data_IF_027185804245
#
_entry.id   IF_027185804245
#
_cell.length_a   1.000
_cell.length_b   1.000
_cell.length_c   1.000
_cell.angle_alpha   90.00
_cell.angle_beta   90.00
_cell.angle_gamma   90.00
#
_symmetry.space_group_name_H-M   'P 1'
#
loop_
_entity.id
_entity.type
_entity.pdbx_description
1 polymer ?
#
# COMPACT_ATOMS: atom_id res chain seq x y z
N UNK A 1 -20.49 -62.34 -12.35
CA UNK A 1 -21.07 -62.38 -11.00
C UNK A 1 -20.56 -61.13 -10.35
N UNK A 2 -21.49 -60.22 -10.20
CA UNK A 2 -21.32 -58.55 -9.22
C UNK A 2 -21.42 -59.17 -8.10
N UNK A 3 -20.48 -58.10 -7.03
CA UNK A 3 -20.89 -58.35 -5.32
C UNK A 3 -20.41 -56.78 -5.52
N UNK A 4 -21.48 -55.88 -5.85
CA UNK A 4 -22.01 -54.86 -5.02
C UNK A 4 -22.20 -54.68 -3.34
N UNK A 5 -21.53 -54.35 -2.62
CA UNK A 5 -21.90 -53.95 -1.26
C UNK A 5 -22.96 -52.58 -0.98
N UNK A 6 -24.07 -53.03 -0.95
CA UNK A 6 -24.62 -52.03 -0.39
C UNK A 6 -25.03 -51.69 0.80
N UNK A 7 -25.12 -50.88 1.61
CA UNK A 7 -25.96 -50.75 2.88
C UNK A 7 -26.71 -49.61 3.08
N UNK A 8 -28.11 -50.26 3.96
CA UNK A 8 -28.95 -49.53 4.04
C UNK A 8 -29.88 -49.94 5.12
N UNK A 9 -30.69 -48.48 5.78
CA UNK A 9 -30.92 -48.44 7.31
C UNK A 9 -30.33 -47.46 8.24
N UNK A 10 -30.68 -46.61 8.87
CA UNK A 10 -32.76 -46.44 9.08
C UNK A 10 -32.91 -44.37 8.82
N UNK A 11 -33.93 -44.85 8.13
CA UNK A 11 -34.92 -43.58 8.81
C UNK A 11 -35.49 -43.32 9.84
N UNK A 12 -35.11 -42.24 10.26
CA UNK A 12 -36.30 -41.56 11.46
C UNK A 12 -36.53 -40.61 10.84
N UNK A 13 -38.04 -40.18 10.82
CA UNK A 13 -38.47 -38.75 10.52
C UNK A 13 -38.80 -37.91 11.15
N UNK A 14 -38.21 -36.67 11.40
CA UNK A 14 -38.98 -35.53 11.81
C UNK A 14 -39.70 -34.54 11.09
N UNK A 15 -41.04 -34.42 12.09
CA UNK A 15 -42.15 -33.44 11.21
C UNK A 15 -41.67 -32.45 11.31
N UNK A 16 -41.83 -31.44 9.58
CA UNK A 16 -42.15 -30.32 9.10
C UNK A 16 -43.13 -29.33 10.37
N UNK A 17 -43.06 -28.50 11.44
CA UNK A 17 -43.32 -27.90 11.78
C UNK A 17 -43.28 -26.48 10.99
N UNK A 18 -44.13 -25.65 10.66
CA UNK A 18 -43.71 -24.90 9.76
C UNK A 18 -44.06 -23.60 10.96
N UNK A 19 -43.08 -23.04 10.91
CA UNK A 19 -42.63 -21.40 11.81
C UNK A 19 -43.24 -20.42 10.46
N UNK A 20 -44.15 -19.83 10.63
CA UNK A 20 -44.01 -18.47 10.19
C UNK A 20 -42.98 -17.61 10.00
N UNK A 21 -42.49 -17.07 9.14
CA UNK A 21 -41.67 -16.35 9.09
C UNK A 21 -42.22 -15.10 9.25
N UNK A 22 -41.84 -14.11 10.23
CA UNK A 22 -42.31 -12.78 10.37
C UNK A 22 -41.27 -11.65 9.57
N UNK A 23 -41.94 -11.01 8.68
CA UNK A 23 -41.30 -10.37 7.86
C UNK A 23 -40.49 -9.44 8.96
N UNK A 24 -38.96 -9.02 9.01
CA UNK A 24 -38.05 -8.01 8.93
C UNK A 24 -38.61 -7.40 8.22
N UNK A 25 -38.96 -5.74 8.32
CA UNK A 25 -38.84 -5.09 7.28
C UNK A 25 -37.91 -4.52 7.45
N UNK A 26 -36.85 -4.69 6.74
CA UNK A 26 -35.47 -4.42 6.29
C UNK A 26 -35.46 -4.25 5.28
N UNK A 27 -36.11 -3.46 4.08
CA UNK A 27 -35.62 -3.07 2.53
C UNK A 27 -34.28 -2.43 2.90
N UNK A 28 -33.56 -2.22 1.25
CA UNK A 28 -32.12 -2.09 0.74
C UNK A 28 -32.19 -0.35 1.48
N UNK A 29 -30.96 0.06 2.19
CA UNK A 29 -30.95 1.06 2.85
C UNK A 29 -30.70 2.07 1.50
N UNK A 30 -31.16 2.92 1.58
CA UNK A 30 -30.80 4.88 0.69
C UNK A 30 -29.72 4.40 0.65
N UNK A 31 -28.84 4.28 -0.40
CA UNK A 31 -27.24 4.41 -0.49
C UNK A 31 -26.73 6.15 -1.33
N UNK A 32 -27.87 7.23 -1.37
CA UNK A 32 -27.73 8.15 -1.65
C UNK A 32 -27.19 9.15 -0.51
N UNK A 33 -25.81 10.13 -0.45
CA UNK A 33 -25.43 10.62 0.34
C UNK A 33 -26.53 11.65 1.12
N UNK A 34 -27.18 11.93 2.53
CA UNK A 34 -27.64 13.26 2.38
C UNK A 34 -27.86 13.95 1.56
N UNK A 35 -28.48 14.84 1.30
CA UNK A 35 -28.77 15.83 0.51
C UNK A 35 -28.02 16.89 1.30
N UNK A 36 -27.42 18.23 0.84
CA UNK A 36 -26.56 18.90 1.52
C UNK A 36 -27.73 19.83 2.12
N UNK A 37 -27.43 20.02 3.48
CA UNK A 37 -28.33 21.14 4.57
C UNK A 37 -28.49 22.00 3.42
N UNK A 38 -29.75 22.48 3.26
CA UNK A 38 -30.48 24.12 3.04
C UNK A 38 -29.92 24.88 4.20
N UNK A 39 -29.37 25.69 3.20
CA UNK A 39 -28.71 27.10 4.40
C UNK A 39 -29.81 28.00 4.01
N UNK A 40 -30.84 28.30 5.45
CA UNK A 40 -32.20 28.97 5.14
C UNK A 40 -31.36 30.65 5.67
N UNK A 41 -30.73 30.29 5.90
CA UNK A 41 -30.09 32.07 6.27
C UNK A 41 -29.58 32.61 5.27
N UNK A 42 -30.75 33.94 4.75
CA UNK A 42 -30.27 34.94 4.09
C UNK A 42 -28.72 35.16 3.73
N UNK A 43 -28.48 35.39 2.36
CA UNK A 43 -26.99 35.92 2.19
C UNK A 43 -26.73 37.28 2.59
N UNK A 44 -25.76 37.88 3.11
CA UNK A 44 -25.57 39.60 3.55
C UNK A 44 -25.81 40.27 2.71
N UNK A 45 -26.70 41.21 2.51
CA UNK A 45 -26.99 42.34 1.27
C UNK A 45 -25.73 42.98 1.36
N UNK A 46 -24.75 42.96 0.43
CA UNK A 46 -23.13 43.32 0.43
C UNK A 46 -23.26 44.69 -0.64
N UNK A 47 -24.46 45.39 -1.37
CA UNK A 47 -24.86 46.47 -1.72
C UNK A 47 -24.81 47.54 -0.54
N UNK A 48 -25.47 47.19 0.58
CA UNK A 48 -24.64 48.71 1.43
C UNK A 48 -23.55 48.95 2.09
N UNK A 49 -22.07 48.07 1.38
CA UNK A 49 -20.98 48.58 2.21
C UNK A 49 -20.26 49.61 0.57
N UNK A 50 -20.95 50.04 -0.13
CA UNK A 50 -20.31 50.89 -1.00
C UNK A 50 -20.99 52.37 -1.15
N UNK A 51 -22.05 52.29 0.31
CA UNK A 51 -23.08 53.69 0.15
C UNK A 51 -22.84 54.43 1.23
N UNK A 52 -21.97 53.75 2.33
CA UNK A 52 -21.59 54.82 4.00
C UNK A 52 -20.16 55.65 2.99
N UNK A 53 -19.35 55.98 1.97
CA UNK A 53 -18.35 56.87 1.75
C UNK A 53 -18.12 57.69 1.06
N UNK A 54 -19.51 58.10 0.68
CA UNK A 54 -19.59 59.73 -0.24
C UNK A 54 -20.65 60.29 0.52
N UNK A 55 -20.20 61.14 1.49
CA UNK A 55 -20.36 62.48 1.96
C UNK A 55 -19.53 63.56 2.07
N UNK A 56 -19.98 64.37 0.72
CA UNK A 56 -20.50 65.77 0.79
C UNK A 56 -19.13 66.53 1.34
N UNK A 57 -17.94 66.66 0.26
CA UNK A 57 -17.22 67.77 1.11
C UNK A 57 -17.32 69.67 1.06
N UNK A 58 -17.91 69.88 2.02
CA UNK A 58 -18.63 71.21 2.17
C UNK A 58 -19.50 71.72 3.26
N UNK A 59 -18.47 71.94 4.78
CA UNK A 59 -19.47 72.87 5.78
C UNK A 59 -17.87 73.52 6.24
N UNK A 60 -18.01 74.75 6.37
CA UNK A 60 -16.92 75.29 7.09
C UNK A 60 -16.92 75.36 8.55
N UNK A 61 -15.62 75.19 8.85
CA UNK A 61 -14.80 75.57 10.79
C UNK A 61 -15.43 76.52 11.20
N UNK A 62 -16.09 75.93 12.34
CA UNK A 62 -16.15 76.90 13.99
C UNK A 62 -15.93 76.15 15.04
N UNK A 63 -14.86 76.78 16.00
CA UNK A 63 -14.55 75.67 17.02
C UNK A 63 -15.17 75.39 18.06
N UNK A 64 -15.18 74.41 18.94
CA UNK A 64 -14.95 73.58 19.98
C UNK A 64 -13.76 73.61 20.95
N UNK A 65 -14.03 73.06 21.74
CA UNK A 65 -12.60 73.18 22.55
C UNK A 65 -12.17 72.21 23.41
N UNK A 66 -10.58 72.56 23.43
CA UNK A 66 -9.51 71.39 23.52
C UNK A 66 -9.73 70.63 24.54
N UNK A 67 -9.92 69.16 24.46
CA UNK A 67 -10.16 68.46 25.69
C UNK A 67 -8.78 67.57 25.60
N UNK A 68 -8.28 67.56 26.65
CA UNK A 68 -6.96 67.15 27.06
C UNK A 68 -6.48 65.41 26.36
N UNK A 69 -5.47 65.04 25.90
CA UNK A 69 -5.70 64.07 25.34
C UNK A 69 -5.15 62.21 26.36
N UNK A 70 -6.53 62.18 25.80
CA UNK A 70 -6.59 60.36 26.93
C UNK A 70 -5.61 59.38 25.55
N UNK A 71 -4.69 59.46 26.72
CA UNK A 71 -3.81 58.07 26.43
C UNK A 71 -4.53 57.20 25.16
N UNK A 72 -4.57 56.46 23.94
CA UNK A 72 -4.89 55.77 23.20
C UNK A 72 -4.28 54.20 23.82
N UNK A 73 -5.25 52.76 23.99
CA UNK A 73 -4.59 51.76 24.28
C UNK A 73 -3.84 51.85 23.31
N UNK A 74 -2.41 51.33 22.85
CA UNK A 74 -1.82 50.85 22.10
C UNK A 74 -2.11 49.46 20.62
N UNK A 75 -2.73 50.21 19.68
CA UNK A 75 -3.17 48.57 19.13
C UNK A 75 -1.59 47.55 19.00
N UNK A 76 -2.04 46.49 18.89
CA UNK A 76 -1.13 45.76 18.82
C UNK A 76 -0.56 45.62 17.49
N UNK A 77 0.85 45.59 17.44
CA UNK A 77 1.29 45.63 15.89
C UNK A 77 1.55 44.52 14.78
N UNK A 78 1.55 44.60 14.26
CA UNK A 78 1.34 43.29 13.33
C UNK A 78 2.42 42.46 13.52
N UNK A 79 3.22 42.98 14.04
CA UNK A 79 4.52 41.67 15.04
C UNK A 79 3.94 41.28 16.18
N UNK A 80 3.26 41.62 16.67
CA UNK A 80 2.38 41.39 18.02
C UNK A 80 1.15 40.25 17.87
N UNK A 81 0.80 40.02 16.66
CA UNK A 81 0.00 39.24 16.58
C UNK A 81 0.45 38.35 15.46
N UNK A 82 1.69 37.71 15.34
CA UNK A 82 1.96 36.63 14.45
C UNK A 82 3.52 36.39 15.42
N UNK A 83 3.47 36.40 16.53
CA UNK A 83 4.40 35.90 17.31
C UNK A 83 4.73 34.63 17.72
N UNK A 84 3.33 33.87 17.09
CA UNK A 84 2.75 32.56 17.00
C UNK A 84 3.13 31.83 15.55
N UNK A 85 3.82 32.81 14.88
CA UNK A 85 4.24 31.88 13.37
C UNK A 85 5.30 32.26 13.19
N UNK A 86 6.37 32.78 14.39
CA UNK A 86 7.82 33.09 14.18
C UNK A 86 8.29 31.67 13.88
N UNK A 87 8.59 31.45 12.39
CA UNK A 87 8.96 30.04 11.82
C UNK A 87 10.63 30.21 12.43
N UNK A 88 10.39 29.40 13.83
CA UNK A 88 12.27 29.05 13.71
C UNK A 88 12.79 28.50 12.48
N UNK A 89 14.05 28.93 11.96
CA UNK A 89 14.70 28.13 11.05
C UNK A 89 15.61 27.29 11.99
N UNK A 90 15.40 25.89 12.31
CA UNK A 90 16.27 24.93 12.73
C UNK A 90 16.84 23.84 11.00
N UNK A 91 18.18 24.12 11.71
CA UNK A 91 18.49 23.05 10.53
C UNK A 91 18.01 21.84 11.06
N UNK A 92 17.58 21.20 10.11
CA UNK A 92 16.94 19.85 10.29
C UNK A 92 17.96 18.62 9.16
N UNK A 93 19.04 18.51 10.17
CA UNK A 93 19.51 17.21 10.07
C UNK A 93 18.92 15.92 9.68
N UNK A 94 18.73 15.44 8.59
CA UNK A 94 18.21 14.11 8.19
C UNK A 94 19.19 13.00 8.54
N UNK A 95 18.90 12.16 9.89
CA UNK A 95 19.67 11.74 9.67
C UNK A 95 19.70 10.16 9.26
N UNK A 96 20.82 9.82 8.31
CA UNK A 96 20.85 8.89 7.17
C UNK A 96 20.45 7.50 8.20
N UNK A 97 19.73 6.75 7.55
CA UNK A 97 19.11 5.13 8.45
C UNK A 97 20.81 4.34 8.44
N UNK A 98 20.96 4.38 9.28
CA UNK A 98 22.06 3.05 9.69
C UNK A 98 21.76 1.47 8.71
N UNK A 99 22.47 1.57 8.42
CA UNK A 99 22.72 -0.25 7.69
C UNK A 99 23.14 -1.28 8.06
N UNK A 100 24.27 -0.92 8.78
CA UNK A 100 24.73 -2.19 9.94
C UNK A 100 24.72 -1.96 10.96
N UNK A 101 23.98 -3.31 11.84
CA UNK A 101 23.92 -4.00 12.84
C UNK A 101 24.85 -4.50 13.87
N UNK A 102 24.70 -4.99 14.88
CA UNK A 102 25.28 -6.02 15.78
C UNK A 102 24.83 -7.49 15.44
N UNK A 103 25.81 -8.24 14.92
CA UNK A 103 25.12 -9.70 14.59
C UNK A 103 25.34 -10.48 15.61
N UNK A 104 25.20 -11.57 16.02
CA UNK A 104 25.28 -12.48 16.64
C UNK A 104 25.17 -14.07 16.16
N UNK A 105 26.11 -14.71 16.24
CA UNK A 105 26.44 -15.89 15.46
C UNK A 105 25.36 -16.82 15.02
N UNK A 106 24.33 -16.84 16.39
CA UNK A 106 23.30 -17.48 15.99
C UNK A 106 22.44 -16.69 14.63
N UNK A 107 22.41 -15.53 15.14
CA UNK A 107 21.39 -14.54 13.93
C UNK A 107 22.15 -14.57 12.23
N UNK A 108 23.74 -14.39 12.58
CA UNK A 108 24.05 -15.05 11.03
C UNK A 108 23.88 -16.13 10.92
N UNK A 109 23.76 -17.38 11.60
CA UNK A 109 23.58 -19.05 11.10
C UNK A 109 22.00 -18.67 10.59
N UNK A 110 20.86 -18.26 11.43
CA UNK A 110 19.99 -18.13 10.80
C UNK A 110 19.55 -17.20 9.04
N UNK A 111 20.59 -16.21 9.14
CA UNK A 111 20.54 -15.68 7.80
C UNK A 111 20.71 -16.61 6.95
N UNK A 112 22.41 -17.07 6.57
CA UNK A 112 22.93 -18.22 6.27
C UNK A 112 22.40 -19.54 5.93
N UNK A 113 21.19 -20.00 6.90
CA UNK A 113 20.24 -21.09 6.27
C UNK A 113 19.29 -20.34 5.46
N UNK A 114 18.93 -19.54 5.42
CA UNK A 114 17.50 -18.68 4.42
C UNK A 114 18.17 -17.92 3.61
N UNK A 115 19.13 -17.72 3.50
CA UNK A 115 20.31 -17.49 1.92
C UNK A 115 20.59 -19.27 1.30
N UNK A 116 20.70 -20.11 2.02
CA UNK A 116 21.04 -21.71 1.26
C UNK A 116 19.43 -22.05 0.59
N UNK A 117 18.61 -21.48 1.52
CA UNK A 117 17.12 -21.65 1.06
C UNK A 117 16.24 -20.52 -0.26
N UNK A 118 16.86 -19.60 -0.44
CA UNK A 118 16.38 -18.46 -1.15
C UNK A 118 15.79 -18.97 -2.42
N UNK A 119 16.34 -20.26 -2.96
CA UNK A 119 15.86 -20.57 -4.10
C UNK A 119 14.11 -21.28 -4.34
N UNK A 120 13.94 -21.39 -3.56
CA UNK A 120 12.03 -21.05 -2.87
C UNK A 120 11.54 -20.37 -2.99
N UNK A 121 12.35 -19.08 -3.25
CA UNK A 121 11.44 -17.61 -3.02
C UNK A 121 11.70 -17.36 -5.18
N UNK A 122 12.53 -18.46 -5.55
CA UNK A 122 12.30 -18.07 -6.71
C UNK A 122 13.89 -16.65 -7.34
N UNK A 123 14.57 -16.62 -6.31
CA UNK A 123 15.82 -16.35 -6.21
C UNK A 123 16.73 -16.99 -6.23
N UNK A 124 18.32 -16.83 -6.13
CA UNK A 124 19.34 -16.91 -6.43
C UNK A 124 20.16 -17.34 -5.52
N UNK A 125 20.74 -18.17 -4.91
CA UNK A 125 22.17 -18.04 -3.49
C UNK A 125 23.02 -17.34 -3.59
N UNK A 126 23.56 -17.65 -4.77
CA UNK A 126 24.88 -17.33 -5.30
C UNK A 126 24.67 -15.21 -5.23
N UNK A 127 23.74 -14.44 -5.44
CA UNK A 127 23.74 -13.11 -5.46
C UNK A 127 23.86 -12.58 -4.28
N UNK A 128 23.97 -13.59 -2.93
CA UNK A 128 24.07 -12.99 -2.11
C UNK A 128 24.78 -13.23 -1.22
N UNK A 129 26.24 -14.04 -1.84
CA UNK A 129 27.57 -14.32 -1.20
C UNK A 129 26.97 -15.00 -0.23
N UNK A 130 26.96 -16.29 -0.04
CA UNK A 130 27.14 -16.67 0.48
C UNK A 130 28.04 -17.66 1.44
N UNK A 131 29.15 -17.92 0.36
CA UNK A 131 30.76 -18.40 0.71
C UNK A 131 31.43 -17.19 1.66
N UNK A 132 30.85 -15.88 1.39
CA UNK A 132 31.49 -14.70 1.81
C UNK A 132 30.96 -14.49 3.53
N UNK A 133 29.34 -15.01 3.61
CA UNK A 133 28.90 -14.87 5.04
C UNK A 133 29.18 -16.35 5.55
N UNK A 134 29.48 -17.36 5.17
CA UNK A 134 30.09 -18.74 5.93
C UNK A 134 31.54 -18.39 6.38
N UNK A 135 32.26 -17.63 5.28
CA UNK A 135 33.62 -17.47 6.23
C UNK A 135 33.34 -16.42 7.05
N UNK A 136 32.91 -15.10 6.80
CA UNK A 136 32.70 -14.76 8.23
C UNK A 136 32.40 -15.10 9.97
N UNK A 137 31.19 -15.81 9.00
CA UNK A 137 30.50 -16.65 10.39
C UNK A 137 32.02 -17.57 11.06
N UNK A 138 32.54 -18.19 9.85
CA UNK A 138 33.60 -18.81 10.59
C UNK A 138 34.93 -18.54 11.64
N UNK A 139 34.76 -16.62 11.36
CA UNK A 139 35.69 -15.92 11.95
C UNK A 139 35.34 -15.67 13.55
N UNK A 140 33.98 -15.58 13.11
CA UNK A 140 33.39 -15.02 14.74
C UNK A 140 32.73 -13.73 15.04
N UNK A 141 32.14 -13.21 16.07
CA UNK A 141 31.18 -11.73 16.11
C UNK A 141 32.49 -11.12 15.91
N UNK A 142 31.80 -9.86 15.74
CA UNK A 142 32.63 -8.56 15.11
C UNK A 142 32.66 -7.78 13.83
N UNK A 143 33.24 -6.66 13.62
CA UNK A 143 32.57 -5.44 12.36
C UNK A 143 32.98 -6.35 11.48
N UNK A 144 33.71 -7.08 10.90
CA UNK A 144 33.20 -8.39 9.79
C UNK A 144 32.33 -9.18 9.54
N UNK A 145 31.57 -9.35 10.71
CA UNK A 145 30.31 -10.15 10.00
C UNK A 145 29.16 -9.37 10.59
N UNK A 146 29.59 -8.06 11.27
CA UNK A 146 28.21 -7.22 11.38
C UNK A 146 28.00 -6.65 9.99
N UNK A 147 29.28 -6.42 9.04
CA UNK A 147 29.13 -5.55 7.56
C UNK A 147 28.81 -6.60 6.59
N UNK A 148 28.90 -7.95 6.36
CA UNK A 148 29.10 -8.88 5.23
C UNK A 148 27.26 -9.27 5.83
N UNK A 149 26.99 -9.60 6.76
CA UNK A 149 25.48 -10.55 7.33
C UNK A 149 24.48 -9.19 6.97
N UNK A 150 24.82 -7.97 7.74
CA UNK A 150 23.82 -6.63 7.19
C UNK A 150 23.23 -6.13 5.97
N UNK A 151 24.71 -6.24 5.08
CA UNK A 151 24.41 -6.26 3.54
C UNK A 151 23.48 -7.08 3.05
N UNK A 152 23.87 -8.48 3.20
CA UNK A 152 23.40 -9.86 2.68
C UNK A 152 21.84 -9.64 3.10
N UNK A 153 21.53 -8.95 4.65
CA UNK A 153 19.82 -9.14 5.15
C UNK A 153 19.48 -7.81 4.02
N UNK A 154 20.08 -5.92 3.85
CA UNK A 154 19.63 -5.29 3.27
C UNK A 154 19.18 -6.06 1.69
N UNK A 155 19.97 -6.34 0.95
CA UNK A 155 19.65 -7.32 -0.27
C UNK A 155 18.30 -8.03 -0.44
N UNK A 156 18.30 -8.77 0.70
CA UNK A 156 17.55 -10.19 0.62
C UNK A 156 16.05 -8.94 0.75
N UNK A 157 16.22 -8.39 1.63
CA UNK A 157 14.66 -7.54 2.23
C UNK A 157 14.53 -6.23 0.75
N UNK A 158 15.07 -5.86 0.01
CA UNK A 158 15.38 -5.40 -1.04
C UNK A 158 14.59 -6.06 -2.48
N UNK A 159 14.88 -7.28 -2.76
CA UNK A 159 14.79 -8.31 -3.87
C UNK A 159 13.38 -8.72 -3.30
N UNK A 160 13.41 -9.43 -1.90
CA UNK A 160 11.93 -10.07 -1.55
C UNK A 160 10.59 -9.02 -1.54
N UNK A 161 10.51 -7.86 -0.97
CA UNK A 161 10.14 -6.61 -0.90
C UNK A 161 9.40 -6.11 -2.42
N UNK A 162 10.73 -5.66 -2.88
CA UNK A 162 10.55 -4.45 -4.24
C UNK A 162 10.86 -5.60 -5.47
N UNK A 163 11.19 -6.72 -5.66
CA UNK A 163 11.76 -7.10 -6.45
C UNK A 163 12.99 -7.18 -7.13
N UNK A 164 13.52 -7.90 -7.89
CA UNK A 164 14.48 -8.21 -8.53
C UNK A 164 14.65 -7.23 -9.79
N UNK A 165 14.06 -6.88 -10.33
CA UNK A 165 13.80 -6.05 -11.97
C UNK A 165 13.55 -4.68 -11.16
N UNK A 166 14.67 -3.74 -11.25
CA UNK A 166 14.60 -2.60 -11.10
C UNK A 166 13.25 -2.22 -12.64
N UNK A 167 13.00 -0.66 -11.61
CA UNK A 167 12.10 -0.28 -12.36
C UNK A 167 11.71 0.25 -14.23
N UNK A 168 13.26 0.60 -14.41
CA UNK A 168 13.73 0.63 -15.73
C UNK A 168 13.74 -0.73 -16.34
N UNK A 169 13.48 -1.45 -15.86
CA UNK A 169 13.10 -2.70 -16.31
C UNK A 169 11.64 -3.14 -16.55
N UNK A 170 10.74 -2.00 -15.86
CA UNK A 170 9.38 -2.59 -15.81
C UNK A 170 8.72 -1.90 -16.40
N UNK A 171 8.71 -2.53 -18.09
CA UNK A 171 7.46 -2.03 -19.22
C UNK A 171 6.20 -1.24 -18.76
N UNK A 172 5.87 -0.06 -19.12
CA UNK A 172 4.91 0.49 -19.13
C UNK A 172 3.81 0.44 -17.26
N UNK A 173 4.83 0.34 -16.41
CA UNK A 173 4.57 0.06 -15.23
C UNK A 173 4.50 1.20 -14.12
N UNK A 174 3.12 1.52 -13.95
CA UNK A 174 2.26 2.56 -13.15
C UNK A 174 1.89 2.25 -11.79
N UNK A 175 2.38 1.31 -11.32
CA UNK A 175 1.93 1.32 -9.95
C UNK A 175 3.20 1.48 -8.97
N UNK A 176 2.48 2.52 -8.11
CA UNK A 176 3.85 2.68 -7.03
C UNK A 176 3.27 1.76 -6.10
N UNK A 177 4.55 1.54 -5.49
CA UNK A 177 4.57 0.25 -4.18
C UNK A 177 5.04 1.18 -2.83
N UNK A 178 4.08 1.24 -1.96
CA UNK A 178 4.34 1.77 -0.81
C UNK A 178 4.70 1.23 -0.02
N UNK A 179 5.58 0.17 0.06
CA UNK A 179 5.47 -1.09 0.86
C UNK A 179 7.51 -0.68 1.32
N UNK A 180 8.59 -0.06 0.35
CA UNK A 180 9.53 0.36 1.12
C UNK A 180 9.47 1.79 2.23
N UNK A 181 8.44 2.42 1.68
CA UNK A 181 8.51 3.53 3.21
C UNK A 181 7.47 2.65 4.22
N UNK A 182 6.33 1.70 3.90
CA UNK A 182 5.99 1.30 5.13
C UNK A 182 6.79 0.01 5.77
N UNK A 183 7.64 -0.34 5.15
CA UNK A 183 8.50 -1.46 5.85
C UNK A 183 10.06 -1.20 5.40
N UNK A 184 10.60 -0.11 5.99
CA UNK A 184 11.87 0.31 5.95
C UNK A 184 12.95 -0.37 6.39
N UNK A 185 14.13 -0.52 5.35
CA UNK A 185 14.75 -1.86 5.54
C UNK A 185 15.73 -1.71 6.85
N UNK A 186 16.07 -0.44 7.24
CA UNK A 186 16.61 0.02 8.42
C UNK A 186 15.55 -0.44 9.78
N UNK A 187 14.56 -0.26 9.99
CA UNK A 187 13.69 -0.42 10.76
C UNK A 187 13.52 -2.21 10.98
N UNK A 188 13.68 -2.85 9.57
CA UNK A 188 13.12 -4.18 9.69
C UNK A 188 14.68 -5.17 10.51
N UNK A 189 15.99 -4.13 10.04
CA UNK A 189 17.22 -4.62 10.06
C UNK A 189 17.00 -4.92 11.84
N UNK A 190 16.80 -3.21 12.25
CA UNK A 190 16.90 -3.25 13.51
C UNK A 190 16.06 -4.04 14.40
N UNK A 191 14.66 -4.05 14.12
CA UNK A 191 13.87 -5.20 14.72
C UNK A 191 14.10 -6.89 15.08
N UNK A 192 14.71 -7.27 13.41
CA UNK A 192 14.95 -8.48 13.36
C UNK A 192 16.40 -9.14 14.58
N UNK A 193 17.23 -8.01 14.56
CA UNK A 193 18.29 -8.08 15.54
C UNK A 193 17.76 -7.80 16.87
N UNK A 194 17.68 -6.73 17.31
CA UNK A 194 16.40 -7.11 18.27
C UNK A 194 16.07 -8.01 19.31
N UNK A 195 15.00 -8.83 18.37
CA UNK A 195 14.59 -9.90 18.97
C UNK A 195 14.84 -10.82 18.39
N UNK A 196 15.59 -11.34 17.48
CA UNK A 196 16.27 -12.40 17.37
C UNK A 196 15.80 -13.42 16.05
N UNK A 197 14.51 -12.24 15.01
CA UNK A 197 14.10 -12.88 14.51
C UNK A 197 14.25 -12.99 13.40
N UNK A 198 15.29 -13.30 12.35
CA UNK A 198 15.54 -12.59 11.29
C UNK A 198 14.84 -13.61 9.88
N UNK A 199 14.66 -14.41 10.34
CA UNK A 199 13.58 -15.57 9.27
C UNK A 199 12.10 -14.95 9.20
N UNK A 200 11.66 -14.81 10.31
CA UNK A 200 10.13 -14.28 10.14
C UNK A 200 9.80 -13.21 9.89
N UNK A 201 11.41 -11.90 9.48
CA UNK A 201 11.23 -10.74 9.07
C UNK A 201 11.18 -10.86 7.53
N UNK A 202 12.22 -12.05 7.09
CA UNK A 202 12.24 -11.88 5.78
C UNK A 202 11.27 -12.79 5.08
N UNK A 203 10.87 -13.82 5.96
CA UNK A 203 9.55 -14.30 5.41
C UNK A 203 8.53 -13.27 4.81
N UNK A 204 8.12 -12.31 6.36
CA UNK A 204 7.16 -11.56 6.17
C UNK A 204 6.83 -10.53 5.17
N UNK A 205 7.79 -10.37 4.61
CA UNK A 205 8.03 -9.65 3.27
C UNK A 205 7.38 -10.32 1.75
N UNK A 206 7.27 -11.55 2.11
CA UNK A 206 6.76 -11.99 0.98
C UNK A 206 4.96 -11.44 0.47
N UNK A 207 4.59 -11.50 -1.15
CA UNK A 207 3.33 -11.07 -1.31
C UNK A 207 2.45 -12.16 -0.73
N UNK A 208 1.54 -11.96 -0.28
CA UNK A 208 0.38 -12.70 0.92
C UNK A 208 -0.36 -12.92 -0.19
N UNK A 209 -0.56 -12.45 -1.69
CA UNK A 209 -1.76 -12.97 -2.30
C UNK A 209 -1.86 -14.34 -2.70
N UNK A 210 -2.84 -15.36 -2.85
CA UNK A 210 -2.47 -16.90 -3.09
C UNK A 210 -1.80 -17.44 -4.16
N UNK A 211 -2.06 -16.80 -5.28
CA UNK A 211 -1.66 -16.64 -6.23
C UNK A 211 -0.04 -16.70 -6.20
N UNK A 212 0.42 -16.24 -5.78
CA UNK A 212 2.10 -16.50 -5.01
C UNK A 212 2.41 -17.23 -4.22
N UNK A 213 1.66 -17.74 -3.33
CA UNK A 213 1.83 -19.35 -2.69
C UNK A 213 1.56 -20.19 -3.99
N UNK A 214 0.99 -20.60 -5.15
CA UNK A 214 0.73 -20.90 -6.25
C UNK A 214 1.61 -20.91 -6.75
N UNK A 215 2.31 -20.21 -7.07
CA UNK A 215 3.61 -19.97 -7.49
C UNK A 215 5.18 -20.46 -6.98
N UNK A 216 4.71 -20.22 -5.88
CA UNK A 216 6.40 -20.55 -5.10
C UNK A 216 5.84 -22.53 -4.95
N UNK A 217 4.38 -23.28 -5.08
CA UNK A 217 4.44 -24.51 -5.56
C UNK A 217 5.02 -25.21 -6.52
N UNK A 218 4.38 -24.38 -7.41
CA UNK A 218 4.89 -24.58 -9.23
C UNK A 218 6.43 -24.44 -9.23
N UNK A 219 6.99 -23.52 -8.44
CA UNK A 219 8.41 -23.23 -8.76
C UNK A 219 8.97 -25.19 -8.07
N UNK A 220 8.50 -25.41 -6.92
CA UNK A 220 8.94 -26.82 -5.98
C UNK A 220 8.76 -28.00 -7.08
N UNK A 221 7.23 -27.78 -7.36
CA UNK A 221 7.02 -29.23 -8.01
C UNK A 221 8.07 -29.21 -9.78
N UNK A 222 8.38 -27.96 -10.19
CA UNK A 222 8.81 -28.08 -11.40
C UNK A 222 10.83 -28.14 -11.25
N UNK A 223 11.24 -29.30 -12.12
CA UNK A 223 12.10 -30.20 -11.95
C UNK A 223 13.39 -28.94 -12.71
N UNK A 224 14.49 -28.77 -12.40
CA UNK A 224 15.73 -28.06 -12.53
C UNK A 224 16.26 -28.31 -14.22
N UNK A 225 15.29 -29.46 -14.43
CA UNK A 225 16.10 -29.58 -16.01
C UNK A 225 14.93 -29.04 -17.08
N UNK A 226 13.74 -28.02 -16.69
CA UNK A 226 12.61 -27.34 -17.05
C UNK A 226 13.38 -25.92 -16.63
N UNK A 227 14.41 -25.21 -17.51
CA UNK A 227 14.92 -24.31 -16.22
C UNK A 227 13.86 -22.98 -17.55
N UNK A 228 13.15 -23.17 -18.90
CA UNK A 228 12.45 -22.25 -19.39
C UNK A 228 11.48 -22.13 -18.77
N UNK A 229 10.58 -23.26 -17.97
CA UNK A 229 9.26 -23.07 -17.30
C UNK A 229 9.46 -22.36 -15.76
N UNK A 230 10.76 -22.67 -15.27
CA UNK A 230 11.24 -22.04 -13.71
C UNK A 230 11.69 -20.37 -14.32
N UNK A 231 12.03 -20.06 -15.46
CA UNK A 231 12.04 -18.80 -15.21
C UNK A 231 11.03 -18.06 -15.66
N UNK A 232 10.06 -18.63 -16.51
CA UNK A 232 8.86 -17.93 -16.40
C UNK A 232 7.96 -17.80 -14.36
N UNK A 233 8.39 -18.90 -14.10
CA UNK A 233 7.57 -19.03 -13.27
C UNK A 233 8.06 -17.49 -12.04
N UNK A 234 9.78 -17.52 -12.00
CA UNK A 234 10.77 -16.54 -11.26
C UNK A 234 9.87 -15.69 -11.96
N UNK A 235 10.11 -15.19 -13.14
CA UNK A 235 9.46 -13.90 -13.60
C UNK A 235 7.80 -13.27 -13.24
N UNK A 236 7.17 -14.21 -13.02
CA UNK A 236 5.37 -14.31 -12.60
C UNK A 236 5.90 -13.77 -11.05
N UNK A 237 7.39 -14.75 -10.18
CA UNK A 237 6.69 -14.09 -8.71
C UNK A 237 7.20 -13.19 -8.57
N UNK A 238 8.42 -12.56 -9.25
CA UNK A 238 8.96 -11.30 -9.38
C UNK A 238 7.77 -10.11 -9.73
N UNK A 239 7.38 -10.32 -10.39
CA UNK A 239 5.81 -9.27 -10.89
C UNK A 239 4.93 -9.33 -9.71
N UNK A 240 4.50 -10.44 -9.04
CA UNK A 240 3.94 -10.34 -7.76
C UNK A 240 4.85 -9.21 -6.54
N UNK A 241 6.08 -9.25 -6.37
CA UNK A 241 6.86 -8.13 -5.68
C UNK A 241 6.83 -6.79 -6.04
N UNK A 242 6.31 -6.88 -7.33
CA UNK A 242 6.00 -5.23 -7.81
C UNK A 242 5.19 -4.53 -7.67
N UNK A 243 4.12 -5.23 -6.69
CA UNK A 243 2.64 -4.93 -6.38
C UNK A 243 2.96 -4.82 -4.97
N UNK A 244 2.03 -3.78 -3.98
CA UNK A 244 1.99 -3.63 -2.90
C UNK A 244 1.60 -5.27 -2.49
N UNK A 245 2.16 -5.33 -1.38
CA UNK A 245 2.45 -6.46 -0.21
C UNK A 245 0.85 -6.64 0.19
N UNK A 246 0.20 -5.67 0.45
CA UNK A 246 -1.64 -6.02 0.90
C UNK A 246 -2.28 -5.05 -0.24
N UNK A 247 -3.40 -5.72 -0.97
CA UNK A 247 -3.99 -5.22 -1.87
C UNK A 247 -5.54 -5.04 -1.30
N UNK A 248 -5.46 -4.78 0.13
CA UNK A 248 -6.89 -4.52 0.38
C UNK A 248 -7.80 -5.52 0.75
N UNK A 249 -8.99 -5.37 1.28
CA UNK A 249 -9.75 -6.55 1.34
C UNK A 249 -10.70 -6.75 0.13
N UNK A 250 -10.80 -5.76 -1.02
CA UNK A 250 -11.35 -5.09 -1.77
C UNK A 250 -10.97 -4.56 -2.96
N UNK A 251 -10.98 -5.47 -3.94
CA UNK A 251 -10.32 -5.14 -5.35
C UNK A 251 -10.89 -5.65 -6.87
N UNK A 252 -10.33 -5.03 -7.79
CA UNK A 252 -10.56 -5.48 -9.02
C UNK A 252 -9.03 -5.17 -9.99
N UNK A 253 -9.10 -6.77 -10.18
CA UNK A 253 -7.73 -6.94 -10.86
C UNK A 253 -7.66 -7.43 -12.14
N UNK A 254 -7.30 -6.58 -13.32
CA UNK A 254 -7.25 -6.67 -14.73
C UNK A 254 -5.58 -7.68 -14.85
N UNK A 255 -5.99 -9.29 -15.15
CA UNK A 255 -4.86 -9.87 -15.64
C UNK A 255 -5.00 -9.14 -17.56
N UNK A 256 -4.37 -8.38 -17.83
CA UNK A 256 -3.98 -8.25 -19.34
C UNK A 256 -3.79 -9.17 -20.13
N UNK A 257 -2.81 -10.31 -19.90
CA UNK A 257 -2.72 -11.66 -21.08
C UNK A 257 -3.58 -12.48 -21.01
N UNK A 258 -4.68 -12.70 -19.77
CA UNK A 258 -5.44 -13.41 -19.60
C UNK A 258 -6.84 -13.24 -20.04
N UNK A 259 -6.82 -11.66 -20.16
CA UNK A 259 -8.26 -11.52 -21.20
C UNK A 259 -9.53 -11.50 -20.02
N UNK A 260 -9.17 -11.01 -18.63
CA UNK A 260 -9.91 -11.14 -17.49
C UNK A 260 -9.64 -9.80 -16.69
N UNK A 261 -11.15 -9.38 -16.09
CA UNK A 261 -11.00 -9.13 -14.77
C UNK A 261 -12.03 -9.73 -13.66
N UNK A 262 -11.12 -9.26 -12.80
CA UNK A 262 -11.75 -10.13 -11.69
C UNK A 262 -12.32 -9.36 -10.28
N UNK A 263 -13.13 -9.38 -9.40
CA UNK A 263 -13.44 -8.54 -8.50
C UNK A 263 -13.42 -9.13 -7.37
N UNK A 264 -12.34 -9.22 -6.50
CA UNK A 264 -11.71 -10.22 -5.25
C UNK A 264 -12.62 -9.49 -4.12
N UNK A 265 -12.95 -9.75 -3.19
CA UNK A 265 -13.24 -9.44 -1.96
C UNK A 265 -12.73 -10.42 -0.25
N UNK A 266 -11.82 -9.92 0.22
CA UNK A 266 -10.94 -11.05 1.22
C UNK A 266 -10.50 -12.24 0.59
N UNK A 267 -9.94 -12.23 -0.53
CA UNK A 267 -8.69 -13.00 -1.28
C UNK A 267 -9.72 -14.26 -2.21
N UNK A 268 -11.19 -13.79 -1.74
CA UNK A 268 -11.75 -14.94 -3.25
C UNK A 268 -12.76 -13.82 -4.36
N UNK A 269 -12.45 -14.48 -5.60
CA UNK A 269 -13.14 -14.12 -6.64
C UNK A 269 -14.66 -14.02 -6.15
N UNK A 270 -15.13 -12.99 -6.40
CA UNK A 270 -16.70 -12.91 -6.27
C UNK A 270 -17.01 -13.00 -7.91
N UNK A 271 -16.52 -12.61 -8.53
CA UNK A 271 -17.16 -12.43 -10.02
C UNK A 271 -15.68 -12.27 -10.57
N UNK A 272 -16.13 -13.22 -12.22
CA UNK A 272 -15.11 -12.71 -13.33
C UNK A 272 -15.49 -12.19 -14.15
N UNK A 273 -15.14 -11.42 -15.34
CA UNK A 273 -15.57 -11.12 -16.46
C UNK A 273 -14.48 -11.03 -17.55
N UNK A 274 -14.66 -11.62 -19.10
CA UNK A 274 -13.91 -11.23 -19.84
C UNK A 274 -13.99 -9.51 -20.36
N UNK A 275 -12.51 -9.03 -20.64
CA UNK A 275 -12.19 -7.60 -21.06
C UNK A 275 -11.40 -7.60 -22.01
N UNK A 276 -11.57 -7.01 -22.74
CA UNK A 276 -10.68 -6.41 -24.21
C UNK A 276 -10.02 -5.18 -23.51
N UNK A 277 -8.90 -5.78 -24.06
CA UNK A 277 -7.29 -5.17 -23.63
C UNK A 277 -7.17 -4.13 -25.27
N UNK A 278 -5.81 -3.45 -24.76
CA UNK A 278 -5.29 -2.42 -26.32
C UNK A 278 -4.54 -3.69 -26.66
N UNK A 279 -4.34 -3.20 -28.03
CA UNK A 279 -3.57 -3.69 -28.64
C UNK A 279 -1.96 -3.52 -28.16
N UNK A 280 -0.58 -3.97 -28.65
CA UNK A 280 0.63 -4.10 -28.11
C UNK A 280 1.31 -2.88 -29.02
N UNK A 281 2.06 -2.20 -28.26
CA UNK A 281 2.79 -0.55 -29.05
C UNK A 281 1.32 0.49 -28.21
N UNK A 282 1.51 1.39 -29.04
CA UNK A 282 0.90 2.56 -28.95
C UNK A 282 -0.64 2.75 -27.69
N UNK A 283 -1.56 1.42 -27.80
CA UNK A 283 -2.54 1.61 -27.92
C UNK A 283 -2.42 0.31 -26.33
N UNK A 284 -1.78 0.15 -26.05
CA UNK A 284 -1.47 -1.20 -25.14
C UNK A 284 -2.37 -0.67 -23.40
N UNK A 285 -3.12 -1.50 -23.14
CA UNK A 285 -3.46 -1.28 -21.52
C UNK A 285 -2.43 -0.78 -20.60
N UNK A 286 -2.12 0.20 -19.91
CA UNK A 286 -0.91 0.44 -19.43
C UNK A 286 -1.53 -0.23 -18.21
N UNK A 287 -0.12 -0.71 -17.51
CA UNK A 287 -0.14 -1.45 -15.94
C UNK A 287 -0.19 -0.71 -15.30
N UNK A 288 -1.44 -0.26 -14.10
CA UNK A 288 -1.70 0.96 -13.51
C UNK A 288 -1.87 0.41 -12.09
N UNK A 289 -1.98 1.01 -10.71
CA UNK A 289 -3.02 0.85 -10.06
C UNK A 289 -3.70 2.14 -9.26
N UNK A 290 -4.75 2.19 -9.38
CA UNK A 290 -5.73 3.40 -9.00
C UNK A 290 -7.30 2.95 -8.14
N UNK A 291 -7.75 4.37 -7.60
CA UNK A 291 -8.97 3.87 -7.01
C UNK A 291 -9.85 4.35 -8.26
N UNK A 292 -11.21 3.38 -7.94
CA UNK A 292 -12.29 3.32 -9.25
C UNK A 292 -13.33 3.92 -8.05
N UNK A 293 -13.11 5.55 -8.69
CA UNK A 293 -13.83 7.00 -8.25
C UNK A 293 -15.22 6.91 -8.63
N UNK A 294 -16.07 6.02 -9.39
CA UNK A 294 -17.53 5.89 -9.41
C UNK A 294 -17.56 5.15 -11.03
N UNK A 295 -19.23 4.88 -10.92
CA UNK A 295 -19.59 4.46 -11.78
C UNK A 295 -20.15 5.41 -12.64
N UNK A 296 -20.26 5.61 -14.11
CA UNK A 296 -21.21 6.62 -14.88
C UNK A 296 -22.08 5.67 -15.89
N UNK A 297 -23.49 5.88 -15.81
CA UNK A 297 -24.29 5.08 -16.50
C UNK A 297 -25.06 6.52 -17.86
N UNK A 298 -24.82 5.13 -18.92
CA UNK A 298 -24.82 6.12 -20.26
C UNK A 298 -24.00 7.24 -20.57
N UNK A 299 -23.10 7.22 -20.49
CA UNK A 299 -21.43 8.33 -20.26
C UNK A 299 -21.38 8.63 -22.00
N UNK A 300 -21.13 10.31 -22.24
CA UNK A 300 -20.70 10.00 -23.51
C UNK A 300 -19.01 10.14 -24.01
N UNK A 301 -19.32 9.28 -25.61
CA UNK A 301 -17.62 9.40 -25.67
C UNK A 301 -17.31 10.48 -26.39
N UNK A 302 -16.34 11.09 -25.52
CA UNK A 302 -15.43 11.90 -26.42
C UNK A 302 -13.91 11.13 -26.81
N UNK A 303 -14.02 11.34 -28.19
CA UNK A 303 -12.95 10.36 -28.96
C UNK A 303 -11.36 10.93 -28.47
N UNK A 304 -10.24 10.50 -27.93
CA UNK A 304 -9.34 10.82 -27.73
C UNK A 304 -8.32 11.58 -28.71
#
# INVERSE_FOLDING_TARGET
MKNFKTILGLATGTALLAVSAQAQPSGPENLLPPEPATVDEPLPDYTRLQAETGEDDSRAAQPAPVRAPRAEPRQPTVADNFDDIAMESGEVVQELPVLIGEWSLPQAQQLAGYVAAIAAEGLDPEDYGADVLAAAIAQGEGPALNEIASRTFVWLVEDLRDGRTPMEGRKQWFVMDPDADRMPTARLLKDALANGRIVEALEGLAPVHPDYALLKEALAETPASEASRRKLIRANMDRWRWLPQDLGSKYLMTNVPEFQVRLTVRDKIIKSYRTIVGKPGSTATPQLAEMVEGVIFNPTWTVP
#
